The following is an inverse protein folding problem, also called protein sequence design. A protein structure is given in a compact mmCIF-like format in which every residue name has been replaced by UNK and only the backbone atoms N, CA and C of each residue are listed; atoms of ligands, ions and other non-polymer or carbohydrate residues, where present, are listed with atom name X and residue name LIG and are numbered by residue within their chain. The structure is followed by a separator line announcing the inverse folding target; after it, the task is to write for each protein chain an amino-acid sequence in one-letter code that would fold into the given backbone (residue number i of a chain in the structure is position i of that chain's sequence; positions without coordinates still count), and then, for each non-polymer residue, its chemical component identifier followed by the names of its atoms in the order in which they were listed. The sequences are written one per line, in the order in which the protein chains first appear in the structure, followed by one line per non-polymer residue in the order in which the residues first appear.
data_IF_514229778674
#
_entry.id   IF_514229778674
#
_cell.length_a   1.000
_cell.length_b   1.000
_cell.length_c   1.000
_cell.angle_alpha   90.00
_cell.angle_beta   90.00
_cell.angle_gamma   90.00
#
_symmetry.space_group_name_H-M   'P 1'
#
loop_
_entity.id
_entity.type
_entity.pdbx_description
1 polymer ?
#
# COMPACT_ATOMS: atom_id res chain seq x y z
N UNK A 1 -49.93 -32.59 9.72
CA UNK A 1 -49.83 -30.83 9.18
C UNK A 1 -49.11 -30.06 9.43
N UNK A 2 -48.35 -30.19 10.94
CA UNK A 2 -47.34 -29.32 11.28
C UNK A 2 -46.16 -30.26 11.01
N UNK A 3 -46.03 -31.32 11.41
CA UNK A 3 -44.37 -32.10 10.98
C UNK A 3 -43.95 -32.17 9.17
N UNK A 4 -44.91 -31.81 8.12
CA UNK A 4 -44.62 -31.41 7.23
C UNK A 4 -43.60 -30.31 6.92
N UNK A 5 -44.29 -29.05 7.89
CA UNK A 5 -43.65 -27.87 7.63
C UNK A 5 -42.13 -27.87 7.82
N UNK A 6 -41.93 -28.80 9.02
CA UNK A 6 -40.34 -28.70 9.63
C UNK A 6 -39.42 -29.43 8.63
N UNK A 7 -39.95 -30.38 7.82
CA UNK A 7 -39.09 -30.99 6.98
C UNK A 7 -38.59 -30.34 5.60
N UNK A 8 -39.66 -29.67 5.71
CA UNK A 8 -39.31 -28.54 4.18
C UNK A 8 -38.25 -27.35 4.80
N UNK A 9 -38.03 -27.07 5.83
CA UNK A 9 -37.80 -26.22 6.70
C UNK A 9 -35.74 -26.38 6.48
N UNK A 10 -35.63 -28.04 7.09
CA UNK A 10 -34.49 -28.35 6.84
C UNK A 10 -33.79 -28.69 5.56
N UNK A 11 -34.33 -29.48 4.62
CA UNK A 11 -34.10 -29.35 3.38
C UNK A 11 -33.96 -28.10 2.41
N UNK A 12 -34.18 -27.22 2.68
CA UNK A 12 -33.65 -25.59 2.51
C UNK A 12 -32.45 -25.27 3.16
N UNK A 13 -32.05 -25.30 4.75
CA UNK A 13 -31.15 -25.46 4.95
C UNK A 13 -29.76 -25.91 4.84
N UNK A 14 -30.24 -27.36 4.54
CA UNK A 14 -28.96 -27.73 3.89
C UNK A 14 -28.66 -27.88 2.21
N UNK A 15 -29.31 -27.35 1.83
CA UNK A 15 -28.79 -26.78 0.19
C UNK A 15 -28.17 -25.40 0.00
N UNK A 16 -27.79 -24.06 1.19
CA UNK A 16 -26.87 -23.38 1.50
C UNK A 16 -25.68 -23.57 1.82
N UNK A 17 -25.73 -24.84 2.15
CA UNK A 17 -24.00 -24.74 2.38
C UNK A 17 -23.46 -25.89 1.26
N UNK A 18 -23.78 -26.00 0.61
CA UNK A 18 -22.44 -26.60 -1.33
C UNK A 18 -22.38 -25.23 -1.30
N UNK A 19 -22.35 -24.57 -1.71
CA UNK A 19 -21.99 -22.99 -2.06
C UNK A 19 -20.45 -23.43 -2.46
N UNK A 20 -19.49 -23.64 -2.84
CA UNK A 20 -17.96 -23.57 -2.99
C UNK A 20 -17.98 -22.03 -2.63
N UNK A 21 -17.01 -21.90 -1.76
CA UNK A 21 -16.44 -20.21 -1.78
C UNK A 21 -15.30 -20.04 -3.02
N UNK A 22 -15.87 -19.47 -3.81
CA UNK A 22 -14.53 -19.20 -4.80
C UNK A 22 -14.73 -17.54 -4.57
N UNK A 23 -13.64 -17.35 -4.20
CA UNK A 23 -13.52 -15.91 -3.68
C UNK A 23 -11.92 -15.77 -3.55
N UNK A 24 -10.96 -14.89 -4.30
CA UNK A 24 -10.06 -14.34 -4.29
C UNK A 24 -8.79 -15.38 -4.36
N UNK A 25 -8.84 -16.09 -6.26
CA UNK A 25 -7.92 -16.03 -6.66
C UNK A 25 -7.37 -14.52 -6.48
N UNK A 26 -6.22 -13.97 -7.24
CA UNK A 26 -5.35 -12.96 -7.07
C UNK A 26 -4.53 -12.25 -5.76
N UNK A 27 -4.55 -13.05 -4.81
CA UNK A 27 -3.27 -13.00 -4.10
C UNK A 27 -2.26 -13.46 -5.05
N UNK A 28 -1.54 -13.57 -6.28
CA UNK A 28 -0.70 -14.06 -6.58
C UNK A 28 0.61 -13.35 -5.76
N UNK A 29 1.22 -13.91 -4.49
CA UNK A 29 2.56 -14.01 -4.52
C UNK A 29 3.23 -13.24 -5.18
N UNK A 30 3.87 -11.77 -5.00
CA UNK A 30 4.80 -11.05 -5.48
C UNK A 30 6.08 -11.39 -4.55
N UNK A 31 6.49 -12.79 -4.25
CA UNK A 31 7.50 -12.90 -3.59
C UNK A 31 8.84 -13.15 -4.43
N UNK A 32 8.38 -13.54 -5.63
CA UNK A 32 9.20 -14.46 -6.93
C UNK A 32 10.09 -13.53 -7.81
N UNK A 33 9.65 -12.06 -7.84
CA UNK A 33 10.18 -10.85 -8.67
C UNK A 33 11.83 -11.26 -8.40
N UNK A 34 12.64 -12.00 -9.36
CA UNK A 34 14.36 -12.23 -9.54
C UNK A 34 14.52 -11.12 -8.85
N UNK A 35 16.29 -11.27 -7.84
CA UNK A 35 16.57 -10.36 -7.30
C UNK A 35 17.15 -9.56 -8.41
N UNK A 36 18.07 -8.11 -7.85
CA UNK A 36 18.29 -7.11 -8.91
C UNK A 36 19.87 -7.76 -8.44
N UNK A 37 20.70 -8.18 -9.50
CA UNK A 37 22.28 -8.48 -9.40
C UNK A 37 22.94 -7.43 -9.77
N UNK A 38 24.15 -7.20 -9.26
CA UNK A 38 24.88 -5.80 -9.75
C UNK A 38 26.25 -6.55 -9.77
N UNK A 39 27.19 -6.60 -11.11
CA UNK A 39 27.78 -7.57 -11.87
C UNK A 39 29.19 -6.34 -11.51
N UNK A 40 30.46 -6.56 -11.07
CA UNK A 40 31.69 -5.76 -11.50
C UNK A 40 32.43 -6.23 -12.94
N UNK A 41 32.72 -5.65 -13.45
CA UNK A 41 33.58 -5.86 -14.65
C UNK A 41 34.53 -5.03 -14.87
N UNK A 42 35.84 -5.21 -14.61
CA UNK A 42 37.49 -4.13 -14.89
C UNK A 42 37.23 -3.51 -13.41
N UNK A 43 36.48 -3.93 -12.38
CA UNK A 43 36.53 -2.83 -11.10
C UNK A 43 35.47 -2.12 -10.79
N UNK A 44 34.85 -2.18 -12.40
CA UNK A 44 33.41 -0.87 -12.31
C UNK A 44 32.42 -1.70 -11.58
N UNK A 45 31.08 -1.13 -10.83
CA UNK A 45 30.22 -1.69 -10.53
C UNK A 45 29.20 -1.09 -11.28
N UNK A 46 28.50 -2.18 -12.43
CA UNK A 46 27.28 -1.95 -13.10
C UNK A 46 26.13 -2.63 -12.66
N UNK A 47 25.09 -1.67 -12.19
CA UNK A 47 24.15 -1.77 -11.39
C UNK A 47 23.27 -1.95 -12.02
N UNK A 48 22.22 -2.86 -11.78
CA UNK A 48 20.73 -3.23 -12.28
C UNK A 48 19.77 -2.50 -12.62
N UNK A 49 20.22 -1.05 -13.48
CA UNK A 49 19.03 -0.31 -13.71
C UNK A 49 17.99 -0.44 -14.05
N UNK A 50 17.54 -1.31 -14.74
CA UNK A 50 16.10 -1.77 -15.06
C UNK A 50 15.54 -2.38 -14.25
N UNK A 51 16.12 -3.50 -13.47
CA UNK A 51 15.43 -4.20 -12.47
C UNK A 51 15.48 -3.07 -11.02
N UNK A 52 15.95 -2.00 -10.73
CA UNK A 52 15.79 -1.31 -9.82
C UNK A 52 14.44 -0.34 -10.03
N UNK A 53 14.53 -0.20 -11.44
CA UNK A 53 13.73 0.80 -11.80
C UNK A 53 12.07 0.76 -12.02
N UNK A 54 12.15 -0.94 -12.27
CA UNK A 54 11.00 -1.89 -12.14
C UNK A 54 10.30 -1.74 -10.39
N UNK A 55 11.44 -2.19 -9.81
CA UNK A 55 11.09 -2.13 -8.01
C UNK A 55 10.86 -0.98 -7.63
N UNK A 56 11.61 0.09 -8.17
CA UNK A 56 11.00 1.15 -7.51
C UNK A 56 9.59 2.40 -8.21
N UNK A 57 9.29 1.58 -9.29
CA UNK A 57 8.31 2.59 -10.29
C UNK A 57 6.86 2.31 -8.72
N UNK A 58 6.05 3.09 -8.91
CA UNK A 58 4.97 3.44 -8.40
C UNK A 58 4.40 2.97 -8.91
N UNK A 59 3.57 2.20 -7.94
CA UNK A 59 2.13 1.25 -7.92
C UNK A 59 1.07 1.87 -9.11
N UNK A 60 0.53 1.01 -9.84
CA UNK A 60 -0.23 1.59 -10.85
C UNK A 60 -1.62 1.89 -10.39
N UNK A 61 -1.51 3.95 -10.56
CA UNK A 61 -2.89 4.18 -10.46
C UNK A 61 -3.62 3.68 -9.83
N UNK A 62 -4.39 3.42 -8.82
CA UNK A 62 -5.56 2.88 -8.29
C UNK A 62 -6.88 3.33 -9.09
N UNK A 63 -7.93 2.91 -9.61
CA UNK A 63 -9.07 3.47 -10.12
C UNK A 63 -9.49 4.45 -8.92
N UNK A 64 -9.81 5.31 -9.54
CA UNK A 64 -10.36 6.78 -8.25
C UNK A 64 -11.57 6.12 -8.00
N UNK A 65 -11.70 5.78 -6.59
CA UNK A 65 -12.70 5.37 -5.85
C UNK A 65 -13.83 6.43 -5.99
N UNK A 66 -15.10 5.83 -6.81
CA UNK A 66 -15.66 6.91 -7.43
C UNK A 66 -16.86 7.96 -5.91
N UNK A 67 -16.49 7.60 -5.32
CA UNK A 67 -17.47 7.97 -3.81
C UNK A 67 -17.15 9.28 -3.04
N UNK A 68 -15.91 9.39 -2.81
CA UNK A 68 -15.53 10.24 -1.97
C UNK A 68 -15.80 11.88 -2.99
N UNK A 69 -16.61 12.36 -1.75
CA UNK A 69 -15.94 14.37 -1.85
C UNK A 69 -14.96 14.60 -1.92
N UNK A 70 -14.72 15.83 -3.39
CA UNK A 70 -13.22 16.14 -3.68
C UNK A 70 -12.82 16.69 -2.36
N UNK A 71 -12.76 17.05 -1.61
CA UNK A 71 -12.25 17.47 -0.15
C UNK A 71 -11.49 16.56 0.56
N UNK A 72 -12.54 15.33 0.63
CA UNK A 72 -11.83 13.82 1.31
C UNK A 72 -10.50 13.64 0.44
N UNK A 73 -11.13 13.35 -0.66
CA UNK A 73 -9.73 12.61 -1.76
C UNK A 73 -8.67 13.51 -1.74
N UNK A 74 -8.83 14.63 -1.55
CA UNK A 74 -7.57 15.89 -1.52
C UNK A 74 -7.06 15.64 -0.16
N UNK A 75 -7.49 15.11 1.04
CA UNK A 75 -7.07 14.86 2.37
C UNK A 75 -6.79 13.34 2.38
N UNK A 76 -6.98 12.24 1.73
CA UNK A 76 -6.25 11.53 1.44
C UNK A 76 -4.92 11.19 0.86
N UNK A 77 -4.67 12.24 0.02
CA UNK A 77 -3.27 12.01 -1.08
C UNK A 77 -2.00 12.28 -0.09
N UNK A 78 -0.90 11.48 0.03
CA UNK A 78 0.24 11.90 0.50
C UNK A 78 -0.07 13.91 0.06
N UNK A 79 1.08 14.41 1.11
CA UNK A 79 1.19 15.53 1.40
C UNK A 79 2.31 16.26 0.10
N UNK A 80 3.42 15.00 -0.14
CA UNK A 80 4.46 15.15 -1.41
C UNK A 80 3.48 15.13 -3.26
N UNK A 81 2.48 15.05 -3.36
CA UNK A 81 1.45 15.19 -4.06
C UNK A 81 1.41 16.37 -4.01
N UNK A 82 0.73 16.60 -2.82
CA UNK A 82 -0.17 18.10 -2.82
C UNK A 82 1.35 19.36 -2.82
N UNK A 83 2.47 18.89 -3.19
CA UNK A 83 2.87 19.88 -2.52
C UNK A 83 3.16 20.56 -0.96
N UNK A 84 2.23 19.61 0.01
CA UNK A 84 2.28 20.26 1.25
C UNK A 84 3.37 19.95 1.95
N UNK A 85 3.58 20.54 3.64
CA UNK A 85 4.49 19.90 4.32
C UNK A 85 4.32 18.50 4.78
N UNK A 86 5.56 17.99 4.63
CA UNK A 86 5.68 16.09 5.03
C UNK A 86 6.87 16.40 5.90
N UNK A 87 6.64 15.33 6.54
CA UNK A 87 7.37 15.47 7.66
C UNK A 87 8.68 14.62 7.76
N UNK A 88 8.92 13.66 6.71
CA UNK A 88 9.79 12.85 6.53
C UNK A 88 10.91 13.65 5.18
N UNK A 89 10.40 14.05 4.28
CA UNK A 89 10.30 14.87 3.33
C UNK A 89 11.55 16.12 4.07
N UNK A 90 11.27 16.82 4.89
CA UNK A 90 11.79 17.98 6.14
C UNK A 90 12.59 16.94 6.94
N UNK A 91 12.76 15.57 7.22
CA UNK A 91 13.91 15.04 7.94
C UNK A 91 14.62 14.56 6.96
N UNK A 92 14.36 14.31 5.83
CA UNK A 92 15.52 13.41 4.90
C UNK A 92 16.35 15.00 4.35
N UNK A 93 15.88 16.14 4.41
CA UNK A 93 16.60 18.07 4.22
C UNK A 93 17.51 18.45 5.30
N UNK A 94 16.87 17.97 6.45
CA UNK A 94 17.86 18.51 7.44
C UNK A 94 18.43 17.38 8.19
N UNK A 95 18.34 16.17 7.96
CA UNK A 95 18.92 15.10 8.43
C UNK A 95 18.46 15.29 10.39
N UNK A 96 20.29 15.45 10.72
CA UNK A 96 20.39 15.16 12.15
C UNK A 96 20.30 16.63 12.78
N UNK A 97 20.20 17.81 12.02
CA UNK A 97 19.90 18.81 12.60
C UNK A 97 18.17 19.04 12.66
N UNK A 98 17.32 17.94 12.25
CA UNK A 98 15.65 17.98 12.17
C UNK A 98 15.25 18.09 13.88
N UNK A 99 14.53 19.22 14.12
CA UNK A 99 14.62 19.50 15.35
C UNK A 99 15.82 20.57 16.71
N UNK A 100 16.76 20.24 15.82
CA UNK A 100 17.70 20.94 16.78
C UNK A 100 18.34 22.42 15.76
N UNK A 101 17.75 23.63 16.89
CA UNK A 101 18.43 24.78 16.49
C UNK A 101 19.61 25.28 16.74
N UNK A 102 20.24 25.72 16.13
CA UNK A 102 21.72 26.75 16.46
C UNK A 102 21.27 27.95 18.03
N UNK A 103 20.01 28.19 18.02
CA UNK A 103 19.16 29.65 18.88
C UNK A 103 17.87 28.90 19.32
N UNK A 104 17.96 28.60 20.44
CA UNK A 104 16.87 27.98 21.30
C UNK A 104 15.62 28.91 21.12
N UNK A 105 14.60 28.72 20.41
CA UNK A 105 13.73 29.81 19.72
C UNK A 105 12.45 29.53 21.50
N UNK A 106 13.02 29.23 22.46
CA UNK A 106 12.12 29.56 23.88
C UNK A 106 13.21 29.84 24.52
N UNK A 107 12.83 31.30 25.34
CA UNK A 107 13.46 31.52 26.50
C UNK A 107 14.14 30.60 27.18
N UNK A 108 15.32 30.69 28.24
CA UNK A 108 15.87 30.25 29.00
C UNK A 108 14.60 30.60 29.81
N UNK A 109 14.22 29.52 30.78
CA UNK A 109 13.49 29.67 31.93
C UNK A 109 14.22 30.13 33.34
#
# INVERSE_FOLDING_TARGET
MRESLMMGLRASLALALLLPSVRADEAKKQEDAAPCIEVQVNGERIPAWDCLQRKLAPPPKAAKSPTLPEAERLMRQPGNQLMQYNLEGTRQRMGDAFGRSVIPQRPAR
#
